data_IF_002411655100
#
_entry.id   IF_002411655100
#
_cell.length_a   1.000
_cell.length_b   1.000
_cell.length_c   1.000
_cell.angle_alpha   90.00
_cell.angle_beta   90.00
_cell.angle_gamma   90.00
#
_symmetry.space_group_name_H-M   'P 1'
#
loop_
_entity.id
_entity.type
_entity.pdbx_description
1 polymer ?
#
# COMPACT_ATOMS: atom_id res chain seq x y z
N UNK A 1 15.05 0.80 4.84
CA UNK A 1 15.64 -0.62 5.25
C UNK A 1 15.13 -1.24 5.11
N UNK A 2 13.74 -1.57 6.13
CA UNK A 2 12.95 -2.74 6.44
C UNK A 2 11.83 -3.08 5.49
N UNK A 3 11.23 -2.08 4.39
CA UNK A 3 10.49 -2.45 3.78
C UNK A 3 11.52 -2.74 1.88
N UNK A 4 12.41 -2.44 1.98
CA UNK A 4 13.27 -3.46 1.35
C UNK A 4 13.65 -5.49 2.12
N UNK A 5 13.11 -5.59 3.11
CA UNK A 5 13.37 -7.19 3.47
C UNK A 5 11.59 -7.33 3.16
N UNK A 6 11.31 -7.32 3.77
CA UNK A 6 9.66 -7.76 2.65
C UNK A 6 9.62 -7.65 1.54
N UNK A 7 10.45 -7.18 0.49
CA UNK A 7 10.17 -6.80 -0.59
C UNK A 7 11.42 -8.14 -1.04
N UNK A 8 11.83 -8.53 -0.42
CA UNK A 8 13.24 -9.65 -0.40
C UNK A 8 12.73 -10.71 -0.33
N UNK A 9 11.50 -10.73 0.37
CA UNK A 9 11.24 -11.95 1.20
C UNK A 9 9.88 -12.43 -0.25
N UNK A 10 9.31 -11.55 -0.16
CA UNK A 10 8.48 -11.58 -1.80
C UNK A 10 9.13 -12.19 -2.69
N UNK A 11 10.20 -11.85 -2.78
CA UNK A 11 10.82 -11.98 -4.33
C UNK A 11 10.79 -13.51 -4.11
N UNK A 12 11.83 -13.78 -2.98
CA UNK A 12 12.31 -15.22 -2.45
C UNK A 12 11.26 -16.44 -2.58
N UNK A 13 10.35 -15.34 -2.30
CA UNK A 13 8.88 -16.87 -2.55
C UNK A 13 8.95 -17.09 -3.78
N UNK A 14 8.86 -16.17 -4.90
CA UNK A 14 8.10 -16.67 -5.89
C UNK A 14 8.96 -17.00 -6.96
N UNK A 15 10.29 -16.65 -6.70
CA UNK A 15 11.34 -16.85 -7.88
C UNK A 15 12.06 -18.34 -7.15
N UNK A 16 11.92 -18.25 -5.69
CA UNK A 16 12.62 -19.88 -4.99
C UNK A 16 11.14 -20.57 -5.37
N UNK A 17 10.15 -20.73 -4.90
CA UNK A 17 9.28 -21.72 -4.81
C UNK A 17 8.29 -21.95 -5.75
N UNK A 18 8.00 -21.03 -6.70
CA UNK A 18 6.81 -20.66 -7.58
C UNK A 18 7.61 -21.40 -8.71
N UNK A 19 8.79 -20.90 -9.09
CA UNK A 19 10.13 -20.59 -10.38
C UNK A 19 8.80 -19.28 -11.80
N UNK A 20 8.25 -18.57 -10.59
CA UNK A 20 7.79 -17.73 -11.79
C UNK A 20 8.33 -15.85 -11.79
N UNK A 21 8.73 -15.35 -12.35
CA UNK A 21 9.07 -13.84 -12.66
C UNK A 21 8.17 -12.83 -12.44
N UNK A 22 7.76 -12.27 -11.24
CA UNK A 22 6.75 -10.89 -11.10
C UNK A 22 6.67 -10.23 -10.30
N UNK A 23 6.81 -8.88 -11.28
CA UNK A 23 7.67 -7.34 -10.81
C UNK A 23 6.37 -6.53 -10.41
N UNK A 24 5.23 -6.89 -9.57
CA UNK A 24 4.25 -6.30 -10.00
C UNK A 24 4.16 -5.88 -8.40
N UNK A 25 4.62 -6.12 -7.54
CA UNK A 25 5.28 -5.79 -6.05
C UNK A 25 5.43 -4.19 -6.03
N UNK A 26 6.35 -3.68 -6.53
CA UNK A 26 6.38 -2.53 -6.76
C UNK A 26 4.90 -1.29 -7.19
N UNK A 27 4.66 -2.16 -7.85
CA UNK A 27 3.19 -1.36 -8.69
C UNK A 27 2.43 -1.00 -7.45
N UNK A 28 1.83 -2.23 -6.96
CA UNK A 28 0.69 -2.47 -5.82
C UNK A 28 1.32 -1.85 -4.78
N UNK A 29 2.44 -1.50 -4.20
CA UNK A 29 3.07 -1.14 -2.94
C UNK A 29 3.18 0.50 -3.58
N UNK A 30 2.92 1.28 -5.25
CA UNK A 30 2.92 2.38 -5.49
C UNK A 30 1.63 2.72 -5.26
N UNK A 31 1.06 1.61 -5.49
CA UNK A 31 -0.80 2.60 -5.99
C UNK A 31 -1.25 2.38 -4.42
N UNK A 32 -0.88 1.51 -3.51
CA UNK A 32 -1.38 1.97 -2.21
C UNK A 32 -0.69 2.76 -1.67
N UNK A 33 0.44 3.39 -1.72
CA UNK A 33 1.17 4.49 -0.85
C UNK A 33 0.21 5.65 -1.62
N UNK A 34 0.30 5.97 -3.03
CA UNK A 34 -0.24 7.33 -3.63
C UNK A 34 -1.74 6.87 -3.11
N UNK A 35 -2.70 6.26 -3.05
CA UNK A 35 -3.92 5.95 -2.75
C UNK A 35 -4.27 6.76 -1.25
N UNK A 36 -3.64 6.13 -0.17
CA UNK A 36 -3.27 6.49 1.00
C UNK A 36 -2.99 7.97 1.67
N UNK A 37 -2.02 8.21 0.60
CA UNK A 37 -1.01 9.74 0.88
C UNK A 37 -1.94 10.69 0.33
N UNK A 38 -2.84 10.47 -1.25
CA UNK A 38 -4.28 11.46 -1.82
C UNK A 38 -5.40 11.44 -0.96
N UNK A 39 -5.55 10.19 0.08
CA UNK A 39 -6.73 10.81 0.71
C UNK A 39 -6.51 11.00 1.75
N UNK A 40 -5.11 11.33 2.52
CA UNK A 40 -4.98 11.86 4.02
C UNK A 40 -4.12 13.75 3.45
N UNK A 41 -3.43 13.51 2.52
CA UNK A 41 -3.42 14.91 1.61
C UNK A 41 -4.79 15.70 1.58
N UNK A 42 -5.98 15.40 1.32
CA UNK A 42 -7.39 16.18 0.94
C UNK A 42 -7.79 15.61 0.08
N UNK A 43 -7.51 15.50 -0.87
CA UNK A 43 -7.15 15.89 -2.44
C UNK A 43 -9.15 15.16 -3.08
N UNK A 44 -8.92 14.20 -2.21
CA UNK A 44 -10.39 13.11 -2.19
C UNK A 44 -11.20 13.56 -0.99
N UNK A 45 -10.68 14.14 0.24
CA UNK A 45 -11.59 14.29 1.16
C UNK A 45 -11.89 15.55 1.87
N UNK A 46 -12.14 16.64 0.72
CA UNK A 46 -12.88 17.82 0.78
C UNK A 46 -14.70 17.57 0.40
N UNK A 47 -14.50 16.21 -0.15
CA UNK A 47 -16.17 15.84 -0.70
C UNK A 47 -16.51 14.60 0.76
N UNK A 48 -15.87 14.14 1.07
CA UNK A 48 -16.07 12.91 2.19
C UNK A 48 -16.06 13.35 3.43
N UNK A 49 -15.45 14.39 4.30
CA UNK A 49 -15.58 14.70 5.49
C UNK A 49 -17.14 16.00 5.53
N UNK A 50 -17.10 16.68 4.34
CA UNK A 50 -18.06 17.48 4.49
C UNK A 50 -19.41 16.76 4.19
N UNK A 51 -19.44 15.84 3.49
CA UNK A 51 -21.02 14.89 3.14
C UNK A 51 -21.09 14.28 4.75
N UNK A 52 -20.11 13.85 5.57
CA UNK A 52 -20.31 13.40 6.84
C UNK A 52 -20.77 14.02 7.99
N UNK A 53 -20.75 15.61 7.42
CA UNK A 53 -20.69 16.79 8.62
C UNK A 53 -22.60 16.90 8.39
N UNK A 54 -22.84 16.97 7.20
CA UNK A 54 -24.10 17.09 6.62
C UNK A 54 -25.12 16.17 7.03
N UNK A 55 -24.31 14.71 6.76
CA UNK A 55 -25.10 13.38 7.57
C UNK A 55 -25.18 13.44 8.71
N UNK A 56 -25.08 14.30 9.77
CA UNK A 56 -25.71 14.49 10.65
C UNK A 56 -24.43 13.05 12.01
N UNK A 57 -23.69 12.82 11.47
CA UNK A 57 -22.55 11.97 12.28
C UNK A 57 -21.11 12.44 12.59
N UNK A 58 -21.13 13.43 13.47
CA UNK A 58 -20.58 14.18 14.12
C UNK A 58 -19.52 13.39 14.93
N UNK A 59 -19.98 13.05 15.49
CA UNK A 59 -19.06 11.49 15.92
C UNK A 59 -17.64 10.98 15.37
N UNK A 60 -18.60 10.44 14.48
CA UNK A 60 -17.31 10.09 13.46
C UNK A 60 -17.14 10.53 12.64
N UNK A 61 -16.64 12.29 12.16
CA UNK A 61 -16.32 13.20 11.67
C UNK A 61 -15.27 13.64 12.33
N UNK A 62 -15.46 13.33 13.88
CA UNK A 62 -13.72 13.91 14.68
C UNK A 62 -13.17 13.05 14.89
N UNK A 63 -13.70 11.32 14.95
CA UNK A 63 -12.52 10.49 15.30
C UNK A 63 -12.12 10.02 13.34
N UNK A 64 -12.94 10.74 12.36
CA UNK A 64 -11.74 10.23 10.78
C UNK A 64 -11.32 11.52 10.70
N UNK A 65 -12.07 12.62 10.98
CA UNK A 65 -11.12 13.65 10.37
C UNK A 65 -10.16 14.55 11.46
N UNK A 66 -9.96 14.41 12.73
CA UNK A 66 -9.27 14.40 13.82
C UNK A 66 -9.09 16.02 13.78
N UNK A 67 -9.40 17.07 15.19
CA UNK A 67 -9.42 18.31 15.40
C UNK A 67 -7.29 18.61 15.84
N UNK A 68 -7.10 17.57 16.33
CA UNK A 68 -5.38 17.94 16.53
C UNK A 68 -4.39 17.94 14.92
N UNK A 69 -4.84 17.37 13.91
CA UNK A 69 -4.10 17.60 13.15
C UNK A 69 -4.69 19.12 12.25
N UNK A 70 -5.19 19.66 12.56
CA UNK A 70 -5.06 21.02 11.87
C UNK A 70 -4.54 21.98 11.71
N UNK A 71 -3.41 22.46 11.82
CA UNK A 71 -2.50 23.61 11.56
C UNK A 71 -1.63 23.50 10.05
N UNK A 72 -1.70 22.61 9.42
CA UNK A 72 -0.99 22.47 7.75
C UNK A 72 -1.71 22.37 6.83
N UNK A 73 -2.73 20.97 7.30
CA UNK A 73 -3.87 20.49 5.62
C UNK A 73 -5.23 20.48 6.64
N UNK A 74 -5.76 21.27 5.60
CA UNK A 74 -7.27 21.91 5.76
C UNK A 74 -8.14 20.46 4.94
N UNK A 75 -8.75 19.06 5.93
CA UNK A 75 -9.71 18.17 5.55
C UNK A 75 -8.87 16.90 4.81
N UNK A 76 -7.67 16.30 5.68
CA UNK A 76 -7.14 15.09 5.53
C UNK A 76 -7.94 13.83 6.35
N UNK A 77 -8.00 12.73 5.90
CA UNK A 77 -8.57 11.53 6.71
C UNK A 77 -7.63 10.85 7.62
N UNK A 78 -7.77 10.31 8.82
CA UNK A 78 -6.84 9.95 9.61
C UNK A 78 -5.99 8.78 8.86
N UNK A 79 -4.24 9.15 9.15
CA UNK A 79 -3.80 8.01 7.75
C UNK A 79 -3.88 6.49 8.96
N UNK A 80 -4.40 6.71 9.66
CA UNK A 80 -4.72 5.17 9.85
C UNK A 80 -5.65 4.35 8.81
N UNK A 81 -6.84 4.93 9.08
CA UNK A 81 -7.88 4.69 7.83
C UNK A 81 -7.41 5.00 6.57
N UNK A 82 -6.68 5.79 5.89
CA UNK A 82 -5.89 5.99 4.69
C UNK A 82 -5.20 4.71 4.32
N UNK A 83 -4.33 3.83 4.84
CA UNK A 83 -3.78 3.29 5.14
C UNK A 83 -4.70 1.54 4.77
N UNK A 84 -5.45 1.04 5.39
CA UNK A 84 -6.47 0.35 5.07
C UNK A 84 -7.28 0.76 3.80
N UNK A 85 -7.77 1.62 3.44
CA UNK A 85 -8.64 2.20 2.31
C UNK A 85 -7.57 1.99 1.29
N UNK A 86 -6.14 2.33 0.99
CA UNK A 86 -5.35 1.75 -0.14
C UNK A 86 -4.91 0.67 -0.25
N UNK A 87 -4.81 -0.21 1.29
CA UNK A 87 -5.09 -1.57 0.94
C UNK A 87 -6.00 -2.12 0.19
N UNK A 88 -7.08 -2.00 0.70
CA UNK A 88 -8.34 -2.17 -0.37
C UNK A 88 -8.49 -2.24 -1.80
N UNK A 89 -7.93 -1.05 -1.66
CA UNK A 89 -8.02 -0.51 -3.49
C UNK A 89 -7.17 -1.26 -3.86
N UNK A 90 -5.48 -1.89 -3.85
CA UNK A 90 -4.68 -2.19 -3.63
C UNK A 90 -4.87 -3.88 -4.34
N UNK A 91 -5.77 -4.25 -3.20
CA UNK A 91 -6.42 -5.82 -2.86
C UNK A 91 -7.71 -5.71 -4.41
N UNK A 92 -8.68 -4.84 -4.50
CA UNK A 92 -9.41 -4.95 -5.66
C UNK A 92 -8.24 -5.32 -6.88
N UNK A 93 -7.65 -4.65 -7.13
CA UNK A 93 -6.55 -4.17 -8.34
C UNK A 93 -6.13 -5.51 -8.56
N UNK A 94 -4.94 -6.08 -7.65
CA UNK A 94 -4.20 -7.57 -7.34
C UNK A 94 -5.22 -8.50 -7.85
N UNK A 95 -6.65 -8.11 -7.44
CA UNK A 95 -7.66 -9.28 -7.96
C UNK A 95 -8.01 -9.41 -9.17
N UNK A 96 -8.59 -8.56 -9.80
CA UNK A 96 -8.28 -8.02 -10.85
C UNK A 96 -7.23 -8.71 -11.88
N UNK A 97 -6.20 -8.26 -11.73
CA UNK A 97 -5.00 -8.25 -12.46
C UNK A 97 -4.20 -9.91 -12.19
N UNK A 98 -4.80 -10.79 -11.22
CA UNK A 98 -4.69 -11.97 -10.35
C UNK A 98 -5.45 -12.37 -11.62
N UNK A 99 -6.58 -12.17 -11.53
CA UNK A 99 -7.88 -13.01 -13.11
C UNK A 99 -7.15 -13.02 -14.40
N UNK A 100 -6.86 -11.68 -14.56
CA UNK A 100 -6.04 -12.11 -15.53
C UNK A 100 -4.60 -12.68 -15.96
N UNK A 101 -3.95 -13.01 -15.08
CA UNK A 101 -2.18 -13.45 -15.10
C UNK A 101 -2.65 -15.13 -15.07
N UNK A 102 -3.81 -15.35 -14.78
CA UNK A 102 -3.76 -17.01 -14.40
C UNK A 102 -4.28 -17.69 -16.05
N UNK A 103 -4.64 -16.51 -17.07
CA UNK A 103 -4.49 -16.78 -18.43
C UNK A 103 -3.70 -16.85 -18.87
N UNK A 104 -2.07 -16.71 -18.71
CA UNK A 104 -1.37 -16.10 -19.00
C UNK A 104 -0.14 -17.60 -18.73
N UNK A 105 0.52 -18.42 -20.12
CA UNK A 105 1.26 -18.99 -19.71
C UNK A 105 2.80 -18.70 -19.99
N UNK A 106 4.08 -19.34 -18.72
CA UNK A 106 5.34 -19.53 -18.85
C UNK A 106 6.13 -18.03 -19.21
N UNK A 107 6.78 -17.25 -19.70
CA UNK A 107 7.26 -16.26 -19.78
C UNK A 107 6.58 -15.17 -19.75
N UNK A 108 5.28 -14.79 -20.30
CA UNK A 108 4.25 -13.84 -20.52
C UNK A 108 4.07 -13.27 -19.46
N UNK A 109 3.89 -14.19 -18.06
CA UNK A 109 3.21 -13.92 -16.81
C UNK A 109 4.63 -12.23 -16.34
N UNK A 110 5.92 -13.08 -16.53
CA UNK A 110 6.98 -11.82 -16.37
C UNK A 110 6.95 -11.00 -17.24
N UNK A 111 6.47 -10.64 -18.42
CA UNK A 111 6.91 -9.64 -19.32
C UNK A 111 5.27 -8.85 -18.78
N UNK A 112 4.17 -9.52 -18.79
CA UNK A 112 2.98 -8.96 -18.48
C UNK A 112 2.95 -8.09 -16.91
N UNK A 113 3.73 -8.67 -16.00
CA UNK A 113 3.61 -8.33 -14.84
C UNK A 113 4.57 -7.18 -14.90
N UNK A 114 6.23 -6.56 -15.58
CA UNK A 114 7.19 -5.64 -15.73
C UNK A 114 5.96 -5.12 -16.46
N UNK A 115 5.19 -4.72 -17.52
CA UNK A 115 4.51 -3.83 -18.46
C UNK A 115 4.06 -3.13 -17.35
N UNK A 116 2.92 -4.07 -16.39
CA UNK A 116 2.02 -3.03 -15.59
C UNK A 116 2.95 -2.02 -14.29
N UNK A 117 3.75 -2.78 -14.09
CA UNK A 117 4.57 -1.97 -13.04
C UNK A 117 5.23 -0.53 -13.30
N UNK A 118 5.24 -0.83 -15.17
CA UNK A 118 5.92 0.35 -15.82
C UNK A 118 5.25 1.32 -16.18
N UNK A 119 4.07 0.79 -16.50
CA UNK A 119 2.53 1.46 -17.28
C UNK A 119 2.27 2.57 -15.54
N UNK A 120 2.28 1.84 -14.37
CA UNK A 120 1.55 2.32 -13.17
C UNK A 120 2.79 3.56 -12.63
N UNK A 121 4.21 3.33 -13.02
CA UNK A 121 5.31 4.22 -12.47
C UNK A 121 5.12 5.94 -13.55
N UNK A 122 4.63 4.98 -14.79
CA UNK A 122 4.87 6.18 -15.84
C UNK A 122 3.68 7.13 -15.88
N UNK A 123 2.08 6.37 -14.98
CA UNK A 123 0.76 7.39 -14.40
C UNK A 123 1.29 8.62 -13.72
N UNK A 124 1.74 7.36 -12.46
CA UNK A 124 2.20 8.23 -11.44
C UNK A 124 3.58 9.68 -11.42
N UNK A 125 4.09 9.43 -12.72
CA UNK A 125 4.81 10.63 -12.88
C UNK A 125 4.43 11.60 -14.10
N UNK A 126 3.51 10.99 -15.43
CA UNK A 126 2.50 12.11 -15.94
C UNK A 126 1.70 12.91 -14.87
N UNK A 127 1.04 11.91 -14.08
CA UNK A 127 0.24 13.07 -13.54
C UNK A 127 0.55 14.13 -12.62
N UNK A 128 0.97 15.60 -12.87
CA UNK A 128 1.17 16.00 -12.14
C UNK A 128 0.24 16.77 -11.36
N UNK A 129 -1.05 16.86 -11.94
CA UNK A 129 -1.94 17.81 -10.91
C UNK A 129 -2.10 17.19 -9.41
N UNK A 130 -1.76 15.60 -9.85
CA UNK A 130 -2.98 15.04 -8.20
C UNK A 130 -1.47 14.07 -7.69
N UNK A 131 0.06 14.09 -8.64
CA UNK A 131 1.02 13.21 -7.98
C UNK A 131 2.08 13.89 -7.28
N UNK A 132 2.00 15.12 -8.11
CA UNK A 132 3.15 16.07 -8.04
C UNK A 132 4.27 15.50 -8.95
N UNK A 133 4.32 14.32 -9.46
CA UNK A 133 5.18 13.44 -10.17
C UNK A 133 6.54 13.33 -9.69
N UNK A 134 7.46 13.47 -9.85
CA UNK A 134 8.69 13.14 -9.16
C UNK A 134 8.92 14.22 -7.67
N UNK A 135 8.05 14.98 -7.51
CA UNK A 135 8.19 16.28 -6.59
C UNK A 135 7.47 14.97 -5.13
N UNK A 136 7.06 13.91 -5.54
CA UNK A 136 5.95 13.54 -4.38
C UNK A 136 5.44 14.29 -3.90
N UNK A 137 4.03 12.98 -2.47
CA UNK A 137 3.33 13.67 -1.79
C UNK A 137 4.07 14.11 -0.21
N UNK A 138 3.79 14.92 0.22
CA UNK A 138 4.10 15.50 1.72
C UNK A 138 3.05 14.77 2.49
N UNK A 139 2.84 13.72 3.29
CA UNK A 139 1.96 13.04 3.53
C UNK A 139 2.40 13.35 5.36
N UNK A 140 1.44 13.27 6.49
CA UNK A 140 0.94 13.40 7.67
C UNK A 140 2.03 11.87 8.11
N UNK A 141 2.86 11.96 9.07
CA UNK A 141 3.17 11.08 10.21
C UNK A 141 2.26 10.27 10.86
N UNK A 142 1.91 8.98 10.84
CA UNK A 142 0.84 8.45 11.73
C UNK A 142 1.05 8.21 12.91
N UNK A 143 2.32 8.76 13.68
CA UNK A 143 2.53 8.91 14.87
C UNK A 143 3.68 10.25 14.53
N UNK A 144 3.14 11.41 15.40
CA UNK A 144 3.74 12.16 15.91
C UNK A 144 3.62 12.53 17.36
N UNK A 145 4.51 13.13 18.56
CA UNK A 145 4.38 12.99 19.35
C UNK A 145 4.54 14.64 19.93
N UNK A 146 3.73 14.74 20.95
CA UNK A 146 2.93 15.96 20.79
C UNK A 146 3.57 17.46 20.67
N UNK A 147 5.30 17.39 20.88
CA UNK A 147 6.36 18.16 19.82
C UNK A 147 6.66 18.21 18.38
N UNK A 148 5.19 18.04 18.16
CA UNK A 148 5.63 17.60 16.34
C UNK A 148 6.90 16.74 15.58
N UNK A 149 7.75 16.14 16.75
CA UNK A 149 8.74 15.56 16.14
C UNK A 149 8.52 14.19 16.41
N UNK A 150 9.02 13.55 14.70
CA UNK A 150 8.69 12.33 14.44
C UNK A 150 9.09 10.88 15.21
N UNK A 151 8.13 10.44 15.87
CA UNK A 151 8.53 9.25 16.87
C UNK A 151 9.19 8.15 16.13
N UNK A 152 10.70 8.36 15.47
CA UNK A 152 10.97 7.49 14.29
C UNK A 152 11.75 5.52 15.32
N UNK A 153 11.22 6.04 16.53
CA UNK A 153 11.20 4.97 17.09
C UNK A 153 10.22 3.88 17.37
N UNK A 154 8.80 4.59 16.94
CA UNK A 154 7.74 3.69 17.36
C UNK A 154 7.16 3.27 15.72
N UNK A 155 7.77 4.45 14.78
CA UNK A 155 7.70 4.07 13.19
C UNK A 155 8.39 2.73 12.91
N UNK A 156 9.76 2.22 13.46
CA UNK A 156 11.09 1.54 13.03
C UNK A 156 10.19 0.12 13.63
N UNK A 157 9.50 0.02 14.93
CA UNK A 157 9.00 -1.18 15.73
C UNK A 157 8.37 -1.47 15.42
N UNK A 158 7.17 -0.31 14.48
CA UNK A 158 6.03 -1.27 13.76
C UNK A 158 6.70 -2.08 12.63
N UNK A 159 7.25 -1.30 11.49
CA UNK A 159 7.96 -1.64 10.65
C UNK A 159 8.89 -3.41 10.63
N UNK A 160 9.35 -2.97 11.86
CA UNK A 160 9.90 -4.39 12.24
C UNK A 160 9.32 -5.45 12.80
N UNK A 161 7.69 -4.86 13.56
CA UNK A 161 6.73 -6.05 13.77
C UNK A 161 6.36 -6.66 12.64
N UNK A 162 6.19 -5.95 11.87
CA UNK A 162 4.99 -6.23 10.49
C UNK A 162 6.07 -6.65 9.48
N UNK A 163 7.81 -6.42 9.41
CA UNK A 163 8.61 -7.65 9.34
C UNK A 163 8.72 -8.69 9.46
N UNK A 164 8.47 -8.95 11.02
CA UNK A 164 8.52 -10.64 11.47
C UNK A 164 7.26 -10.92 11.08
N UNK A 165 6.26 -10.47 11.34
CA UNK A 165 4.93 -10.80 11.19
C UNK A 165 5.33 -11.74 9.25
N UNK A 166 5.51 -10.34 8.33
CA UNK A 166 5.89 -10.88 7.21
C UNK A 166 6.06 -12.39 6.72
N UNK A 167 7.70 -12.36 7.57
CA UNK A 167 8.32 -13.67 7.85
C UNK A 167 7.59 -14.96 8.68
N UNK A 168 7.58 -14.82 9.10
CA UNK A 168 6.77 -15.63 10.28
C UNK A 168 5.66 -16.14 9.57
N UNK A 169 4.34 -15.39 8.50
CA UNK A 169 3.23 -15.75 8.30
C UNK A 169 4.77 -16.61 6.38
N UNK A 170 5.54 -16.20 5.81
CA UNK A 170 5.93 -16.87 4.84
C UNK A 170 6.17 -18.64 5.52
N UNK A 171 6.63 -18.54 6.43
CA UNK A 171 7.23 -19.61 7.12
C UNK A 171 5.92 -20.52 7.30
N UNK A 172 4.91 -20.32 7.48
CA UNK A 172 3.45 -20.82 7.88
C UNK A 172 2.95 -21.02 6.92
N UNK A 173 3.13 -20.62 5.83
CA UNK A 173 2.35 -21.15 4.26
C UNK A 173 3.34 -21.69 3.58
N UNK A 174 4.70 -21.65 3.47
CA UNK A 174 5.46 -22.79 3.19
C UNK A 174 5.48 -23.95 3.48
N UNK A 175 5.44 -24.03 4.52
CA UNK A 175 5.21 -25.28 5.80
C UNK A 175 4.41 -26.00 6.00
N UNK A 176 2.81 -25.28 4.88
CA UNK A 176 1.84 -25.81 4.94
C UNK A 176 1.35 -26.43 3.93
N UNK A 177 0.54 -27.42 3.81
CA UNK A 177 -0.03 -28.23 2.72
C UNK A 177 -0.29 -27.37 1.45
N UNK A 178 -0.53 -26.49 1.33
CA UNK A 178 -0.81 -25.56 0.27
C UNK A 178 0.52 -25.11 -0.51
N UNK A 179 1.59 -24.95 0.87
CA UNK A 179 3.01 -24.84 0.24
C UNK A 179 3.46 -26.00 -0.73
N UNK A 180 3.37 -27.51 -0.40
CA UNK A 180 3.50 -28.89 -1.04
C UNK A 180 2.88 -28.18 -2.66
N UNK A 181 1.61 -27.93 -2.03
CA UNK A 181 1.16 -27.93 -4.07
C UNK A 181 2.03 -27.22 -4.96
N UNK A 182 2.55 -25.66 -4.55
CA UNK A 182 2.97 -24.81 -5.05
C UNK A 182 4.57 -25.05 -5.68
N UNK A 183 5.04 -26.35 -4.20
CA UNK A 183 6.11 -26.39 -4.92
C UNK A 183 6.39 -27.90 -6.15
N UNK A 184 4.95 -28.43 -6.26
CA UNK A 184 4.82 -29.23 -7.16
C UNK A 184 4.70 -29.02 -8.41
N UNK A 185 3.99 -27.54 -8.69
CA UNK A 185 3.48 -26.95 -9.91
C UNK A 185 5.48 -26.48 -10.78
N UNK A 186 6.52 -27.11 -9.87
CA UNK A 186 7.48 -26.90 -10.80
C UNK A 186 7.86 -27.89 -11.64
#
# INVERSE_FOLDING_TARGET
VLYFIILSSSWNLLLGYAGQLSFAHAAFAGIGAYTSGLLSAGFLGDNFCTSLVENGLGIVSDLLCGEDYSRDFSYGVHPGISIFVGGAVAAGIGWCLGRMCLRARGPYLALMTLGFSETIRLILQIEHEYTRGSLGLRIPYLWATDDGLPNHAVGYLIMLALTVITIVALYYLVNSEKGLYLKAIR
#
